data_IF_602557318536
#
_entry.id   IF_602557318536
#
_cell.length_a   1.000
_cell.length_b   1.000
_cell.length_c   1.000
_cell.angle_alpha   90.00
_cell.angle_beta   90.00
_cell.angle_gamma   90.00
#
_symmetry.space_group_name_H-M   'P 1'
#
loop_
_entity.id
_entity.type
_entity.pdbx_description
1 polymer ?
#
# COMPACT_ATOMS: atom_id res chain seq x y z
N UNK A 1 -30.18 19.89 27.20
CA UNK A 1 -29.62 18.68 28.11
C UNK A 1 -28.79 18.34 29.26
N UNK A 2 -29.11 17.57 29.84
CA UNK A 2 -27.87 17.50 31.10
C UNK A 2 -26.74 16.45 30.84
N UNK A 3 -25.76 17.08 31.45
CA UNK A 3 -24.57 16.03 31.30
C UNK A 3 -24.04 15.72 32.66
N UNK A 4 -24.15 14.27 32.41
CA UNK A 4 -23.68 13.35 33.41
C UNK A 4 -22.45 13.16 33.85
N UNK A 5 -21.34 13.54 32.98
CA UNK A 5 -19.87 13.91 33.38
C UNK A 5 -19.76 15.29 34.35
N UNK A 6 -19.99 16.08 33.79
CA UNK A 6 -20.18 17.89 34.52
C UNK A 6 -21.29 18.11 35.87
N UNK A 7 -22.36 17.21 35.53
CA UNK A 7 -23.21 17.49 36.35
C UNK A 7 -24.09 18.70 36.55
N UNK A 8 -23.89 19.52 34.88
CA UNK A 8 -24.78 20.55 34.85
C UNK A 8 -25.90 20.63 33.68
N UNK A 9 -26.51 21.59 33.64
CA UNK A 9 -28.01 21.40 32.49
C UNK A 9 -27.27 22.65 31.69
N UNK A 10 -27.19 22.58 30.12
CA UNK A 10 -26.74 23.89 29.36
C UNK A 10 -27.54 23.44 28.36
N UNK A 11 -27.85 24.82 27.81
CA UNK A 11 -28.62 24.93 26.37
C UNK A 11 -27.84 24.82 25.26
N UNK A 12 -26.76 24.63 25.30
CA UNK A 12 -25.93 23.94 23.82
C UNK A 12 -25.25 22.68 24.15
N UNK A 13 -25.93 21.78 24.05
CA UNK A 13 -25.55 20.26 24.05
C UNK A 13 -24.05 20.34 23.19
N UNK A 14 -23.80 20.51 22.05
CA UNK A 14 -22.68 20.46 21.05
C UNK A 14 -21.77 20.93 21.27
N UNK A 15 -21.60 22.35 21.78
CA UNK A 15 -20.48 23.20 22.00
C UNK A 15 -19.58 22.42 23.15
N UNK A 16 -20.94 21.49 24.42
CA UNK A 16 -20.32 21.36 25.57
C UNK A 16 -19.50 20.39 25.43
N UNK A 17 -20.15 19.36 24.69
CA UNK A 17 -19.16 17.91 24.66
C UNK A 17 -17.80 18.19 23.80
N UNK A 18 -17.82 19.39 23.30
CA UNK A 18 -16.19 19.63 22.38
C UNK A 18 -15.25 20.44 23.21
N UNK A 19 -16.08 21.01 24.63
CA UNK A 19 -15.48 21.69 25.05
C UNK A 19 -14.38 21.12 25.83
N UNK A 20 -13.07 22.01 26.42
CA UNK A 20 -11.80 21.56 26.74
C UNK A 20 -13.06 20.73 28.58
N UNK A 21 -13.16 21.93 28.86
CA UNK A 21 -13.74 21.57 30.12
C UNK A 21 -14.66 20.34 30.57
N UNK A 22 -15.29 19.86 30.00
CA UNK A 22 -16.14 18.60 29.59
C UNK A 22 -15.18 17.52 29.27
N UNK A 23 -13.71 17.60 28.20
CA UNK A 23 -13.05 16.70 28.24
C UNK A 23 -12.02 16.41 29.48
N UNK A 24 -11.62 17.66 30.40
CA UNK A 24 -11.21 17.44 32.05
C UNK A 24 -11.85 16.46 33.00
N UNK A 25 -13.15 16.84 32.73
CA UNK A 25 -14.01 15.94 33.86
C UNK A 25 -14.43 14.78 33.26
N UNK A 26 -13.83 14.59 31.91
CA UNK A 26 -14.25 13.21 31.26
C UNK A 26 -12.98 12.38 31.88
N UNK A 27 -11.82 12.88 31.96
CA UNK A 27 -10.66 12.34 31.85
C UNK A 27 -10.10 12.47 33.28
N UNK A 28 -10.98 13.00 34.42
CA UNK A 28 -10.75 13.07 36.15
C UNK A 28 -11.70 12.07 36.64
N UNK A 29 -13.07 11.90 35.18
CA UNK A 29 -14.15 10.62 35.81
C UNK A 29 -13.28 9.23 35.26
N UNK A 30 -12.66 9.02 34.47
CA UNK A 30 -11.61 7.82 33.74
C UNK A 30 -10.80 7.76 35.01
N UNK A 31 -10.40 8.21 36.28
CA UNK A 31 -9.65 8.52 37.00
C UNK A 31 -10.12 8.66 38.70
N UNK A 32 -11.57 8.56 38.27
CA UNK A 32 -12.63 7.86 39.84
C UNK A 32 -12.27 9.40 40.78
N UNK A 33 -11.99 10.39 40.18
CA UNK A 33 -11.76 11.89 40.90
C UNK A 33 -13.24 12.52 40.81
N UNK A 34 -13.71 13.34 41.48
CA UNK A 34 -14.69 14.01 41.55
C UNK A 34 -14.82 15.14 40.23
N UNK A 35 -15.30 15.59 39.71
CA UNK A 35 -15.49 16.70 38.81
C UNK A 35 -15.38 17.63 39.07
N UNK A 36 -14.67 18.98 38.46
CA UNK A 36 -14.27 20.36 38.53
C UNK A 36 -15.54 21.16 37.90
N UNK A 37 -16.05 21.87 39.05
CA UNK A 37 -16.61 23.14 38.70
C UNK A 37 -16.03 24.23 37.94
N UNK A 38 -17.22 25.08 36.99
CA UNK A 38 -16.66 25.59 35.92
C UNK A 38 -15.40 26.75 36.72
N UNK A 39 -15.65 27.38 37.51
CA UNK A 39 -14.98 28.30 38.54
C UNK A 39 -14.03 28.09 38.68
N UNK A 40 -13.25 26.55 39.03
CA UNK A 40 -11.86 26.48 39.54
C UNK A 40 -11.68 25.91 38.23
N UNK A 41 -12.09 25.59 36.85
CA UNK A 41 -11.28 25.03 35.93
C UNK A 41 -10.89 26.77 35.37
N UNK A 42 -11.53 27.83 35.61
CA UNK A 42 -10.90 28.75 34.56
C UNK A 42 -9.36 28.99 35.85
N UNK A 43 -9.87 28.94 37.36
CA UNK A 43 -8.76 29.40 38.23
C UNK A 43 -7.61 28.32 37.23
N UNK A 44 -7.80 26.86 37.65
CA UNK A 44 -6.39 26.04 37.32
C UNK A 44 -6.25 26.43 35.53
N UNK A 45 -6.71 26.85 35.02
CA UNK A 45 -6.56 27.31 33.23
C UNK A 45 -5.74 28.50 33.06
N UNK A 46 -5.63 29.50 34.13
CA UNK A 46 -4.97 30.53 34.22
C UNK A 46 -3.39 30.22 34.79
N UNK A 47 -3.39 29.69 35.83
CA UNK A 47 -2.21 29.26 36.44
C UNK A 47 -1.36 28.48 35.50
N UNK A 48 -1.64 27.64 34.80
CA UNK A 48 -1.11 26.58 33.85
C UNK A 48 -1.08 26.97 32.67
N UNK A 49 -0.68 27.92 32.16
CA UNK A 49 -0.06 28.56 30.92
C UNK A 49 1.17 27.45 31.31
N UNK A 50 1.66 26.42 30.43
CA UNK A 50 2.90 25.68 30.38
C UNK A 50 3.66 26.58 29.37
N UNK A 51 4.79 27.61 29.62
CA UNK A 51 5.96 27.70 28.97
C UNK A 51 6.23 26.71 27.97
N UNK A 52 5.62 26.76 26.72
CA UNK A 52 6.04 25.13 26.35
C UNK A 52 7.15 25.50 25.45
N UNK A 53 8.07 25.35 26.01
CA UNK A 53 9.68 25.26 25.49
C UNK A 53 9.29 24.85 24.12
N UNK A 54 9.34 25.30 23.08
CA UNK A 54 8.91 25.07 21.55
C UNK A 54 10.45 25.08 21.12
N UNK A 55 10.87 23.38 20.64
CA UNK A 55 11.84 22.72 19.90
C UNK A 55 12.03 23.38 18.62
N UNK A 56 12.75 23.93 18.39
CA UNK A 56 13.16 24.77 17.39
C UNK A 56 14.04 24.12 16.13
N UNK A 57 13.96 23.89 15.05
CA UNK A 57 14.97 23.65 14.37
C UNK A 57 16.01 24.81 14.18
N UNK A 58 17.42 23.79 13.83
CA UNK A 58 18.39 24.33 13.73
C UNK A 58 18.80 24.81 12.12
N UNK A 59 17.98 23.63 11.30
CA UNK A 59 18.13 23.82 9.99
C UNK A 59 17.27 24.41 8.78
N UNK A 60 15.75 24.45 9.79
CA UNK A 60 14.81 25.48 9.27
C UNK A 60 14.06 26.19 10.46
N UNK A 61 13.24 27.30 10.29
CA UNK A 61 12.27 27.87 11.50
C UNK A 61 11.45 27.28 12.05
N UNK A 62 11.32 25.72 11.46
CA UNK A 62 10.08 24.76 12.35
C UNK A 62 10.10 24.84 13.69
N UNK A 63 9.25 25.47 14.50
CA UNK A 63 9.04 24.90 16.22
C UNK A 63 8.53 23.76 15.87
N UNK A 64 8.34 22.77 16.85
CA UNK A 64 8.28 21.45 17.24
C UNK A 64 7.61 21.43 18.67
N UNK A 65 6.45 20.72 19.14
CA UNK A 65 6.25 20.95 20.09
C UNK A 65 6.57 19.58 20.65
N UNK A 66 7.42 18.60 20.29
CA UNK A 66 8.16 17.33 20.74
C UNK A 66 9.43 17.37 20.35
N UNK A 67 10.33 16.46 21.24
CA UNK A 67 11.65 16.15 20.83
C UNK A 67 12.24 15.58 20.08
N UNK A 68 11.10 13.96 19.95
CA UNK A 68 11.40 13.35 19.27
C UNK A 68 10.99 13.72 17.60
N UNK A 69 9.81 14.29 17.28
CA UNK A 69 9.55 15.32 16.04
C UNK A 69 10.89 16.16 15.51
N UNK A 70 11.26 16.81 16.54
CA UNK A 70 12.34 17.91 15.91
C UNK A 70 13.41 17.06 15.80
N UNK A 71 14.01 15.88 16.29
CA UNK A 71 14.86 14.47 16.15
C UNK A 71 14.39 14.25 14.50
N UNK A 72 13.27 13.65 14.37
CA UNK A 72 13.11 13.02 12.96
C UNK A 72 13.02 14.04 11.93
N UNK A 73 12.51 15.16 12.30
CA UNK A 73 12.39 16.68 10.92
C UNK A 73 14.12 17.17 10.53
N UNK A 74 14.99 16.99 12.06
CA UNK A 74 16.40 17.07 12.12
C UNK A 74 16.73 16.13 10.82
N UNK A 75 16.51 15.23 10.54
CA UNK A 75 17.15 13.95 10.40
C UNK A 75 16.42 13.90 8.46
N UNK A 76 15.46 14.16 8.59
CA UNK A 76 14.90 14.33 6.82
C UNK A 76 15.05 15.91 6.44
N UNK A 77 15.66 16.75 7.17
CA UNK A 77 15.99 18.09 6.80
C UNK A 77 17.40 17.82 6.19
N UNK A 78 18.16 17.09 7.13
CA UNK A 78 19.64 17.05 6.59
C UNK A 78 19.77 16.23 5.05
N UNK A 79 18.84 14.93 5.43
CA UNK A 79 18.72 14.14 4.01
C UNK A 79 18.71 15.31 2.91
N UNK A 80 17.16 15.98 3.11
CA UNK A 80 17.10 16.75 1.79
C UNK A 80 17.70 17.66 1.52
N UNK A 81 18.86 18.54 2.29
CA UNK A 81 19.98 18.98 2.30
C UNK A 81 21.10 18.33 1.26
N UNK A 82 21.36 17.00 1.17
CA UNK A 82 22.12 16.32 0.63
C UNK A 82 21.87 16.12 -0.14
N UNK A 83 21.02 15.20 -0.40
CA UNK A 83 19.93 15.55 -1.69
C UNK A 83 19.89 16.38 -2.65
N UNK A 84 20.26 17.69 -2.01
CA UNK A 84 19.87 18.87 -2.85
C UNK A 84 21.43 19.50 -3.62
N UNK A 85 22.86 19.35 -2.64
CA UNK A 85 23.86 19.17 -3.08
C UNK A 85 24.24 18.44 -3.98
N UNK A 86 23.72 16.58 -3.61
CA UNK A 86 24.15 15.87 -5.17
C UNK A 86 23.65 16.09 -6.23
N UNK A 87 22.38 16.78 -6.21
CA UNK A 87 21.91 17.34 -7.73
C UNK A 87 22.54 17.98 -8.45
N UNK A 88 22.81 19.22 -7.07
CA UNK A 88 23.36 20.51 -8.27
C UNK A 88 24.99 20.20 -8.45
N UNK A 89 25.66 19.28 -7.89
CA UNK A 89 27.10 18.31 -8.47
C UNK A 89 26.67 17.86 -9.55
N UNK A 90 25.37 16.56 -9.68
CA UNK A 90 25.53 16.73 -10.96
C UNK A 90 24.75 17.16 -12.39
N UNK A 91 24.03 18.27 -12.24
CA UNK A 91 23.91 19.75 -12.78
C UNK A 91 25.42 20.27 -13.15
N UNK A 92 26.12 20.46 -12.75
CA UNK A 92 27.84 21.05 -12.79
C UNK A 92 28.65 19.96 -13.47
N UNK A 93 28.00 19.02 -13.34
CA UNK A 93 28.74 17.74 -14.14
C UNK A 93 28.56 17.60 -15.64
N UNK A 94 26.91 17.64 -15.44
CA UNK A 94 26.24 17.74 -16.68
C UNK A 94 26.78 18.73 -17.54
N UNK A 95 27.02 20.07 -16.98
CA UNK A 95 27.67 21.13 -18.13
C UNK A 95 29.08 21.10 -18.40
N UNK A 96 29.99 20.20 -17.86
CA UNK A 96 30.98 19.65 -18.51
C UNK A 96 31.32 18.63 -19.38
N UNK A 97 30.31 17.43 -19.10
CA UNK A 97 29.89 16.61 -19.88
C UNK A 97 28.87 17.07 -20.84
N UNK A 98 29.44 17.49 -21.70
CA UNK A 98 28.53 18.09 -23.05
C UNK A 98 28.09 17.00 -23.96
N UNK A 99 26.76 16.08 -23.61
CA UNK A 99 25.95 14.94 -23.72
C UNK A 99 26.05 15.54 -25.12
N UNK A 100 26.36 15.20 -26.40
CA UNK A 100 26.16 15.48 -27.68
C UNK A 100 24.66 14.47 -27.47
N UNK A 101 23.67 15.18 -27.22
CA UNK A 101 22.61 14.44 -27.92
C UNK A 101 22.69 14.83 -29.62
N UNK A 102 22.80 13.52 -30.40
CA UNK A 102 23.03 13.49 -31.82
C UNK A 102 21.73 13.39 -32.15
N UNK A 103 20.22 14.26 -31.97
CA UNK A 103 19.37 15.11 -32.45
C UNK A 103 19.79 15.70 -33.47
N UNK A 104 20.12 15.58 -34.41
CA UNK A 104 20.71 16.30 -35.60
C UNK A 104 19.43 17.18 -36.42
N UNK A 105 19.93 18.34 -36.38
CA UNK A 105 19.40 19.59 -36.69
C UNK A 105 19.04 19.08 -38.38
N UNK A 106 18.15 18.62 -38.99
CA UNK A 106 17.76 18.87 -39.88
C UNK A 106 17.28 19.65 -40.64
N UNK A 107 17.54 20.88 -40.49
CA UNK A 107 17.36 21.95 -41.13
C UNK A 107 17.46 21.58 -42.87
N UNK A 108 15.89 20.73 -42.95
CA UNK A 108 15.22 21.33 -44.38
C UNK A 108 13.98 22.09 -44.40
N UNK A 109 14.23 22.85 -44.89
CA UNK A 109 13.35 24.14 -45.17
C UNK A 109 12.28 23.60 -46.01
N UNK A 110 11.07 22.31 -45.56
CA UNK A 110 9.97 22.26 -46.49
C UNK A 110 8.86 21.26 -45.51
N UNK A 111 7.99 21.62 -45.18
CA UNK A 111 6.73 21.13 -44.85
C UNK A 111 6.17 21.63 -43.33
N UNK A 112 5.58 23.00 -43.55
CA UNK A 112 5.10 24.22 -42.44
C UNK A 112 3.58 22.89 -42.28
N UNK A 113 3.55 22.16 -41.96
CA UNK A 113 1.87 21.13 -41.62
C UNK A 113 1.87 21.68 -39.81
N UNK A 114 0.95 22.50 -39.20
CA UNK A 114 0.85 22.74 -38.02
C UNK A 114 0.81 20.68 -36.99
N UNK A 115 1.86 20.94 -36.68
CA UNK A 115 2.09 19.59 -35.92
C UNK A 115 1.33 20.10 -34.44
N UNK A 116 -0.07 19.80 -34.69
CA UNK A 116 -1.25 19.49 -33.11
C UNK A 116 -0.27 19.22 -32.36
N UNK A 117 0.26 19.74 -30.72
CA UNK A 117 1.21 19.22 -29.84
C UNK A 117 -0.30 18.56 -28.99
N UNK A 118 0.00 17.16 -29.37
CA UNK A 118 -0.59 15.91 -28.94
C UNK A 118 0.44 15.64 -28.17
N UNK A 119 0.08 16.28 -26.50
CA UNK A 119 0.83 17.07 -25.43
C UNK A 119 0.49 15.20 -24.93
N UNK A 120 1.55 14.28 -25.15
CA UNK A 120 2.17 12.77 -24.70
C UNK A 120 1.75 12.99 -23.41
N UNK A 121 0.53 13.16 -23.11
CA UNK A 121 0.08 13.16 -21.09
C UNK A 121 -0.02 11.62 -21.30
N UNK A 122 1.01 10.87 -20.61
CA UNK A 122 0.87 9.37 -19.99
C UNK A 122 0.29 9.67 -18.47
N UNK A 123 -0.13 10.99 -18.00
CA UNK A 123 -0.50 11.13 -16.73
C UNK A 123 -2.02 9.88 -16.54
N UNK A 124 -2.27 9.61 -17.94
CA UNK A 124 -3.40 8.79 -17.45
C UNK A 124 -3.25 7.41 -17.65
N UNK A 125 -2.60 7.36 -17.98
CA UNK A 125 -1.84 5.62 -18.15
C UNK A 125 -1.89 5.18 -17.13
N UNK A 126 -2.39 3.77 -17.03
CA UNK A 126 -2.70 2.92 -16.14
C UNK A 126 -1.36 1.81 -15.93
N UNK A 127 -0.47 1.76 -16.85
CA UNK A 127 0.68 1.07 -17.05
C UNK A 127 1.89 1.93 -17.61
N UNK A 128 3.22 1.30 -17.20
CA UNK A 128 4.36 2.11 -17.80
C UNK A 128 5.29 0.68 -18.46
N UNK A 129 5.17 0.61 -19.30
CA UNK A 129 6.41 -0.56 -20.37
C UNK A 129 8.15 -0.30 -19.98
N UNK A 130 8.89 -1.08 -19.61
CA UNK A 130 9.94 -0.90 -19.40
C UNK A 130 10.45 -1.60 -20.79
N UNK A 131 12.27 -0.71 -21.05
CA UNK A 131 12.42 -1.89 -21.86
C UNK A 131 13.27 -3.02 -21.68
N UNK A 132 13.49 -3.51 -20.29
CA UNK A 132 13.33 -5.00 -19.72
C UNK A 132 11.70 -5.91 -20.35
N UNK A 133 10.99 -5.03 -21.07
CA UNK A 133 9.66 -5.75 -21.10
C UNK A 133 8.78 -5.87 -19.71
N UNK A 134 9.43 -5.45 -19.01
CA UNK A 134 8.61 -5.36 -17.36
C UNK A 134 6.83 -4.54 -17.33
N UNK A 135 6.41 -5.05 -17.03
CA UNK A 135 4.83 -3.64 -16.93
C UNK A 135 4.70 -3.24 -15.63
N UNK A 136 4.72 -2.14 -15.24
CA UNK A 136 4.84 -1.80 -13.70
C UNK A 136 3.39 -0.80 -14.01
N UNK A 137 2.39 -1.25 -13.10
CA UNK A 137 1.25 -0.25 -12.76
C UNK A 137 1.17 0.69 -12.30
N UNK A 138 0.61 1.84 -12.55
CA UNK A 138 0.48 3.19 -11.77
C UNK A 138 0.10 2.96 -10.35
N UNK A 139 0.39 3.27 -9.92
CA UNK A 139 -0.22 3.70 -7.87
C UNK A 139 -1.91 3.86 -7.76
N UNK A 140 -1.84 4.84 -8.14
CA UNK A 140 -3.41 5.61 -8.27
C UNK A 140 -4.54 4.08 -8.45
N UNK A 141 -3.78 3.07 -9.62
CA UNK A 141 -4.98 2.31 -9.58
C UNK A 141 -5.09 0.96 -8.97
N UNK A 142 -3.99 1.20 -8.09
CA UNK A 142 -3.26 0.07 -7.43
C UNK A 142 -4.63 -1.09 -6.58
N UNK A 143 -5.97 -0.27 -6.36
CA UNK A 143 -7.37 -0.77 -5.74
C UNK A 143 -7.50 -1.90 -6.98
N UNK A 144 -7.79 -1.21 -8.29
CA UNK A 144 -8.36 -2.09 -9.30
C UNK A 144 -7.12 -3.15 -9.30
N UNK A 145 -5.94 -3.08 -9.33
CA UNK A 145 -4.65 -4.34 -9.48
C UNK A 145 -5.31 -5.56 -8.18
N UNK A 146 -5.93 -4.76 -6.97
CA UNK A 146 -5.62 -5.83 -6.09
C UNK A 146 -7.11 -6.17 -5.97
N UNK A 147 -8.34 -5.80 -6.85
CA UNK A 147 -9.28 -5.88 -7.05
C UNK A 147 -9.04 -7.80 -7.38
N UNK A 148 -9.93 -8.85 -6.84
CA UNK A 148 -10.35 -10.15 -7.05
C UNK A 148 -11.81 -10.12 -7.63
N UNK A 149 -11.50 -10.47 -9.21
CA UNK A 149 -12.50 -11.08 -9.87
C UNK A 149 -13.23 -12.12 -9.62
N UNK A 150 -14.18 -12.27 -8.97
CA UNK A 150 -14.86 -13.17 -8.45
C UNK A 150 -15.11 -14.49 -9.72
N UNK A 151 -15.51 -13.84 -10.83
CA UNK A 151 -15.69 -14.95 -11.85
C UNK A 151 -14.51 -15.46 -11.92
N UNK A 152 -13.48 -14.93 -12.32
CA UNK A 152 -11.64 -15.16 -12.44
C UNK A 152 -11.79 -16.35 -11.59
N UNK A 153 -11.90 -15.97 -10.34
CA UNK A 153 -11.47 -16.90 -8.98
C UNK A 153 -12.47 -18.03 -9.15
N UNK A 154 -13.45 -18.27 -9.57
CA UNK A 154 -14.87 -19.43 -9.97
C UNK A 154 -14.33 -20.10 -11.11
N UNK A 155 -14.03 -19.42 -12.30
CA UNK A 155 -13.66 -19.77 -13.54
C UNK A 155 -12.23 -20.86 -13.00
N UNK A 156 -10.78 -20.36 -12.35
CA UNK A 156 -9.29 -21.26 -11.54
C UNK A 156 -9.97 -22.23 -10.76
N UNK A 157 -11.21 -21.83 -9.61
CA UNK A 157 -11.79 -22.88 -8.95
C UNK A 157 -11.91 -24.31 -9.71
N UNK A 158 -12.70 -24.15 -10.47
CA UNK A 158 -13.49 -24.85 -11.91
C UNK A 158 -12.84 -25.68 -12.63
N UNK A 159 -11.18 -25.00 -13.04
CA UNK A 159 -10.33 -25.66 -14.37
C UNK A 159 -9.89 -26.60 -12.62
N UNK A 160 -9.28 -26.04 -11.56
CA UNK A 160 -8.50 -27.02 -10.68
C UNK A 160 -8.94 -28.36 -10.42
N UNK A 161 -10.36 -28.02 -9.97
CA UNK A 161 -11.13 -28.92 -9.76
C UNK A 161 -11.36 -30.01 -11.07
N UNK A 162 -11.29 -29.77 -11.96
CA UNK A 162 -11.24 -30.18 -13.27
C UNK A 162 -9.92 -31.47 -13.48
N UNK A 163 -9.25 -30.26 -13.09
CA UNK A 163 -7.37 -31.67 -12.83
C UNK A 163 -7.51 -32.36 -12.11
N UNK A 164 -7.78 -32.10 -10.73
CA UNK A 164 -7.82 -33.08 -10.15
C UNK A 164 -8.28 -33.92 -10.16
N UNK A 165 -9.62 -34.18 -11.14
CA UNK A 165 -10.39 -34.95 -11.66
C UNK A 165 -10.02 -35.81 -12.41
N UNK A 166 -9.22 -35.52 -13.53
CA UNK A 166 -8.31 -35.90 -14.55
C UNK A 166 -7.27 -36.78 -13.91
N UNK A 167 -6.70 -36.46 -13.35
CA UNK A 167 -5.53 -37.33 -12.55
C UNK A 167 -6.16 -38.32 -11.56
N UNK A 168 -7.15 -38.11 -11.03
CA UNK A 168 -7.94 -39.54 -10.11
C UNK A 168 -8.51 -40.53 -11.22
N UNK A 169 -8.92 -39.80 -12.71
CA UNK A 169 -9.39 -40.95 -13.66
C UNK A 169 -8.06 -41.72 -14.13
N UNK A 170 -7.18 -41.03 -14.59
CA UNK A 170 -5.83 -41.69 -15.10
C UNK A 170 -5.23 -42.56 -14.37
N UNK A 171 -5.03 -42.33 -12.68
CA UNK A 171 -5.18 -43.09 -11.46
C UNK A 171 -5.71 -44.69 -11.27
N UNK A 172 -7.08 -44.30 -11.61
CA UNK A 172 -8.06 -46.09 -11.65
C UNK A 172 -7.58 -46.34 -12.93
N UNK A 173 -7.49 -45.63 -14.28
CA UNK A 173 -7.27 -46.31 -15.58
C UNK A 173 -5.73 -47.11 -15.32
N UNK A 174 -4.41 -46.63 -14.55
CA UNK A 174 -3.86 -47.39 -14.96
C UNK A 174 -3.74 -48.93 -13.55
N UNK A 175 -4.52 -48.52 -12.85
CA UNK A 175 -4.65 -49.60 -11.78
C UNK A 175 -5.65 -50.66 -12.58
N UNK A 176 -6.62 -50.06 -13.38
CA UNK A 176 -7.93 -51.38 -13.99
C UNK A 176 -6.81 -52.31 -15.25
N UNK A 177 -5.70 -51.27 -15.30
CA UNK A 177 -4.94 -51.83 -16.58
C UNK A 177 -3.76 -52.73 -15.93
N UNK A 178 -3.39 -52.47 -14.76
CA UNK A 178 -2.69 -53.67 -14.54
C UNK A 178 -3.49 -54.82 -13.69
N UNK A 179 -4.80 -54.99 -13.31
CA UNK A 179 -6.05 -55.53 -13.07
C UNK A 179 -5.67 -56.51 -14.14
N UNK A 180 -5.97 -55.87 -15.72
CA UNK A 180 -6.03 -57.07 -16.25
C UNK A 180 -5.00 -58.25 -17.23
N UNK A 181 -3.87 -56.65 -16.83
CA UNK A 181 -2.30 -57.40 -17.14
C UNK A 181 -2.11 -58.45 -15.78
N UNK A 182 -2.48 -58.41 -15.01
CA UNK A 182 -2.54 -59.99 -13.66
C UNK A 182 -3.25 -60.89 -13.98
N UNK A 183 -4.51 -60.70 -14.39
CA UNK A 183 -5.14 -61.56 -15.19
C UNK A 183 -4.95 -62.11 -16.23
N UNK A 184 -4.24 -61.52 -17.20
CA UNK A 184 -3.76 -62.11 -18.46
C UNK A 184 -2.97 -63.13 -18.56
N UNK A 185 -2.22 -62.48 -17.35
CA UNK A 185 -1.02 -63.36 -16.99
C UNK A 185 -1.26 -64.95 -16.20
N UNK A 186 -2.14 -64.80 -15.73
CA UNK A 186 -2.71 -65.79 -15.15
C UNK A 186 -2.77 -66.92 -15.58
N UNK A 187 -3.93 -66.06 -16.26
CA UNK A 187 -4.86 -67.22 -17.35
C UNK A 187 -3.52 -67.93 -18.50
N UNK A 188 -2.85 -66.99 -18.62
CA UNK A 188 -1.39 -67.69 -19.74
C UNK A 188 -0.84 -68.62 -18.58
N UNK A 189 -0.31 -68.47 -17.64
CA UNK A 189 0.11 -69.86 -17.00
C UNK A 189 -0.49 -70.66 -16.42
N UNK A 190 -2.11 -70.82 -16.26
CA UNK A 190 -2.96 -71.66 -16.10
C UNK A 190 -3.08 -72.59 -17.17
N UNK A 191 -3.42 -72.03 -18.49
CA UNK A 191 -3.40 -72.63 -19.85
C UNK A 191 -1.79 -73.70 -19.84
N UNK A 192 -0.88 -72.73 -19.43
CA UNK A 192 0.36 -73.27 -19.64
C UNK A 192 0.13 -74.67 -18.73
N UNK A 193 -0.24 -74.41 -17.64
CA UNK A 193 0.17 -75.78 -16.46
C UNK A 193 -0.81 -76.93 -17.23
N UNK A 194 -1.68 -76.53 -17.75
CA UNK A 194 -2.84 -77.36 -18.26
C UNK A 194 -2.33 -78.22 -19.72
N UNK A 195 -1.47 -77.39 -20.38
CA UNK A 195 -1.17 -78.15 -21.56
C UNK A 195 0.18 -79.03 -21.37
N UNK A 196 0.60 -78.99 -19.84
CA UNK A 196 1.77 -79.78 -19.80
C UNK A 196 1.22 -81.21 -18.58
N UNK A 197 0.40 -81.42 -18.30
CA UNK A 197 -0.65 -82.47 -17.32
C UNK A 197 -1.43 -83.70 -18.10
N UNK A 198 -0.94 -84.11 -18.91
CA UNK A 198 -1.40 -84.38 -19.95
C UNK A 198 -0.16 -85.79 -20.48
#
# INVERSE_FOLDING_TARGET
MFCTVCRVDLPDSLQHYKSVWHSTNLKRKNQEMPPIDLQQFEQLSMVSQPSVEAWQCQYCDKTMKNEKRLNQHVKDCLSNLETALRVQALEERKEYEGVNTDYEQANSEEDNKPYEETAFDHSHEPYLQLPSGSILGNKRYLIYFKQKDQYRLNQRTQIVQLKDNTESLQSRRTIIENQIKLQVRLHKQFRFRMQWSQ
#
